data_IF_828135961610
#
_entry.id   IF_828135961610
#
_cell.length_a   1.000
_cell.length_b   1.000
_cell.length_c   1.000
_cell.angle_alpha   90.00
_cell.angle_beta   90.00
_cell.angle_gamma   90.00
#
_symmetry.space_group_name_H-M   'P 1'
#
loop_
_entity.id
_entity.type
_entity.pdbx_description
1 polymer ?
#
# COMPACT_ATOMS: atom_id res chain seq x y z
N UNK A 1 7.85 -22.58 -85.60
CA UNK A 1 6.19 -23.06 -85.28
C UNK A 1 6.30 -22.81 -84.00
N UNK A 2 5.04 -22.00 -83.61
CA UNK A 2 4.67 -20.98 -82.59
C UNK A 2 3.47 -22.00 -81.40
N UNK A 3 3.83 -21.60 -80.34
CA UNK A 3 2.96 -22.55 -79.75
C UNK A 3 2.20 -21.57 -78.33
N UNK A 4 1.55 -20.99 -78.53
CA UNK A 4 0.82 -19.83 -77.39
C UNK A 4 0.25 -20.31 -76.64
N UNK A 5 0.11 -20.77 -75.47
CA UNK A 5 -0.73 -21.00 -73.77
C UNK A 5 -1.32 -19.81 -73.52
N UNK A 6 -2.23 -19.65 -73.86
CA UNK A 6 -3.73 -18.70 -73.17
C UNK A 6 -3.80 -19.07 -71.64
N UNK A 7 -3.32 -18.19 -71.05
CA UNK A 7 -3.37 -18.50 -69.27
C UNK A 7 -4.72 -17.57 -68.82
N UNK A 8 -5.85 -18.61 -68.98
CA UNK A 8 -6.81 -18.03 -68.45
C UNK A 8 -7.29 -17.35 -67.01
N UNK A 9 -7.59 -16.18 -67.09
CA UNK A 9 -7.62 -15.44 -65.99
C UNK A 9 -9.01 -15.96 -64.93
N UNK A 10 -8.73 -16.50 -64.00
CA UNK A 10 -9.96 -17.03 -63.34
C UNK A 10 -10.49 -15.63 -62.24
N UNK A 11 -11.48 -14.95 -62.61
CA UNK A 11 -11.89 -13.89 -61.78
C UNK A 11 -12.34 -14.76 -60.58
N UNK A 12 -11.72 -14.35 -59.17
CA UNK A 12 -12.72 -14.43 -58.24
C UNK A 12 -12.28 -13.11 -57.39
N UNK A 13 -13.54 -12.14 -57.75
CA UNK A 13 -13.87 -10.74 -57.01
C UNK A 13 -14.51 -10.89 -55.67
N UNK A 14 -15.44 -11.65 -55.85
CA UNK A 14 -16.53 -12.15 -54.41
C UNK A 14 -16.05 -13.03 -53.33
N UNK A 15 -14.85 -13.47 -53.57
CA UNK A 15 -14.35 -14.32 -52.30
C UNK A 15 -13.64 -13.73 -51.41
N UNK A 16 -12.51 -13.01 -51.86
CA UNK A 16 -11.95 -11.91 -51.20
C UNK A 16 -12.79 -11.20 -50.89
N UNK A 17 -13.64 -10.11 -50.83
CA UNK A 17 -14.52 -9.45 -49.91
C UNK A 17 -14.91 -9.93 -48.98
N UNK A 18 -15.63 -11.02 -49.36
CA UNK A 18 -16.33 -12.05 -47.68
C UNK A 18 -15.34 -12.09 -46.48
N UNK A 19 -13.67 -12.64 -46.97
CA UNK A 19 -12.66 -12.65 -46.44
C UNK A 19 -12.47 -11.43 -45.51
N UNK A 20 -12.45 -10.53 -45.98
CA UNK A 20 -12.53 -9.23 -45.39
C UNK A 20 -13.56 -8.53 -44.52
N UNK A 21 -14.66 -9.08 -44.70
CA UNK A 21 -15.76 -8.51 -44.52
C UNK A 21 -15.72 -9.39 -42.31
N UNK A 22 -15.35 -10.35 -42.67
CA UNK A 22 -15.06 -11.62 -41.44
C UNK A 22 -14.19 -11.10 -40.49
N UNK A 23 -13.23 -10.71 -40.95
CA UNK A 23 -11.78 -10.45 -40.37
C UNK A 23 -12.62 -8.64 -39.35
N UNK A 24 -13.06 -7.74 -39.45
CA UNK A 24 -13.80 -6.89 -38.92
C UNK A 24 -14.25 -7.06 -38.13
N UNK A 25 -15.55 -7.84 -37.54
CA UNK A 25 -16.11 -8.17 -36.68
C UNK A 25 -15.45 -9.12 -35.71
N UNK A 26 -14.65 -8.99 -35.52
CA UNK A 26 -13.73 -9.83 -34.34
C UNK A 26 -12.96 -8.58 -33.53
N UNK A 27 -13.08 -7.31 -33.80
CA UNK A 27 -11.93 -6.32 -33.22
C UNK A 27 -13.50 -5.60 -32.10
N UNK A 28 -14.51 -5.94 -32.28
CA UNK A 28 -15.11 -4.97 -31.32
C UNK A 28 -15.56 -5.66 -29.69
N UNK A 29 -14.76 -5.76 -29.04
CA UNK A 29 -14.70 -6.90 -27.61
C UNK A 29 -13.69 -6.28 -26.59
N UNK A 30 -13.50 -4.98 -26.91
CA UNK A 30 -12.46 -4.30 -25.76
C UNK A 30 -13.54 -3.27 -25.14
N UNK A 31 -14.22 -4.09 -23.92
CA UNK A 31 -15.53 -3.63 -23.06
C UNK A 31 -14.39 -2.72 -22.28
N UNK A 32 -14.05 -1.25 -22.26
CA UNK A 32 -13.99 -0.95 -21.46
C UNK A 32 -14.81 -1.01 -20.05
N UNK A 33 -14.29 -1.67 -19.41
CA UNK A 33 -14.77 -1.94 -17.92
C UNK A 33 -14.60 -0.28 -17.35
N UNK A 34 -15.61 0.65 -17.53
CA UNK A 34 -15.86 1.71 -16.58
C UNK A 34 -15.48 1.38 -14.81
N UNK A 35 -14.10 1.17 -14.82
CA UNK A 35 -14.24 1.08 -13.29
C UNK A 35 -14.10 2.48 -12.80
N UNK A 36 -15.40 2.78 -12.63
CA UNK A 36 -16.23 4.17 -11.71
C UNK A 36 -15.91 3.43 -10.44
N UNK A 37 -15.07 3.64 -9.57
CA UNK A 37 -14.69 3.73 -8.56
C UNK A 37 -15.54 4.23 -7.44
N UNK A 38 -16.94 3.16 -7.87
CA UNK A 38 -17.69 3.40 -6.75
C UNK A 38 -16.79 3.24 -5.48
N UNK A 39 -17.09 4.36 -4.63
CA UNK A 39 -16.97 3.59 -3.23
C UNK A 39 -17.63 2.98 -2.67
N UNK A 40 -16.77 1.78 -2.94
CA UNK A 40 -18.15 0.36 -2.24
C UNK A 40 -17.36 0.47 -0.74
N UNK A 41 -17.90 0.78 -0.26
CA UNK A 41 -17.39 0.89 1.71
C UNK A 41 -17.84 -0.13 1.65
N UNK A 42 -17.06 -0.94 1.89
CA UNK A 42 -17.08 -2.75 2.29
C UNK A 42 -17.91 -2.96 3.47
N UNK A 43 -18.21 -4.16 3.35
CA UNK A 43 -19.35 -4.33 4.16
C UNK A 43 -18.78 -4.66 5.60
N UNK A 44 -19.29 -4.05 6.62
CA UNK A 44 -19.31 -4.75 7.97
C UNK A 44 -18.65 -2.81 8.59
N UNK A 45 -18.43 -3.18 10.13
CA UNK A 45 -18.63 -1.79 11.04
C UNK A 45 -17.21 -1.44 10.80
N UNK A 46 -16.87 -0.18 10.86
CA UNK A 46 -15.69 0.59 11.23
C UNK A 46 -14.74 0.10 12.09
N UNK A 47 -13.23 -0.38 11.99
CA UNK A 47 -12.53 -1.16 13.29
C UNK A 47 -12.52 -0.07 14.15
N UNK A 48 -12.75 -0.12 15.44
CA UNK A 48 -12.54 0.87 16.34
C UNK A 48 -10.97 1.50 16.61
N UNK A 49 -10.88 2.65 16.62
CA UNK A 49 -9.28 3.68 16.63
C UNK A 49 -8.87 3.05 18.06
N UNK A 50 -9.42 2.50 18.97
CA UNK A 50 -8.60 2.25 20.15
C UNK A 50 -8.68 0.72 20.52
N UNK A 51 -8.32 0.02 19.41
CA UNK A 51 -8.48 -1.51 19.28
C UNK A 51 -7.20 -1.50 19.79
N UNK A 52 -7.07 -2.59 21.46
CA UNK A 52 -5.77 -2.78 22.11
C UNK A 52 -4.81 -3.20 21.59
N UNK A 53 -5.33 -4.55 20.40
CA UNK A 53 -4.68 -5.85 19.95
C UNK A 53 -4.85 -5.97 18.93
N UNK A 54 -3.68 -6.12 17.83
CA UNK A 54 -3.56 -6.00 16.63
C UNK A 54 -2.60 -6.55 15.40
N UNK A 55 -2.53 -7.53 14.11
CA UNK A 55 -1.18 -6.96 13.45
C UNK A 55 -1.52 -6.64 12.14
N UNK A 56 -0.71 -5.83 11.74
CA UNK A 56 -0.74 -5.28 10.37
C UNK A 56 0.74 -5.50 9.73
N UNK A 57 0.69 -5.65 8.12
CA UNK A 57 1.48 -6.30 7.21
C UNK A 57 0.98 -5.56 6.11
N UNK A 58 2.42 -5.13 5.67
CA UNK A 58 2.15 -4.09 4.30
C UNK A 58 3.90 -3.17 3.85
N UNK A 59 3.03 -2.03 3.11
CA UNK A 59 4.44 -1.88 2.76
C UNK A 59 4.05 -0.22 3.25
N UNK A 60 5.24 0.77 3.64
CA UNK A 60 5.72 1.77 3.69
C UNK A 60 6.72 2.66 3.16
N UNK A 61 6.20 3.65 2.72
CA UNK A 61 7.23 5.15 1.75
C UNK A 61 7.05 6.15 2.71
N UNK A 62 8.19 6.56 2.78
CA UNK A 62 8.57 7.82 3.54
C UNK A 62 9.69 8.77 2.27
N UNK A 63 8.70 9.87 2.68
CA UNK A 63 9.20 11.05 1.46
C UNK A 63 9.68 12.12 2.11
N UNK A 64 10.91 12.65 2.14
CA UNK A 64 11.65 13.50 2.79
C UNK A 64 11.94 15.00 1.70
N UNK A 65 11.29 15.71 1.35
CA UNK A 65 12.11 16.65 0.40
C UNK A 65 11.70 15.61 -0.75
N UNK A 66 13.12 15.65 -1.94
CA UNK A 66 12.83 14.76 -3.03
C UNK A 66 13.29 13.52 -2.74
N UNK A 67 13.84 12.87 -1.47
CA UNK A 67 14.23 11.62 -1.06
C UNK A 67 13.24 11.01 -0.85
N UNK A 68 12.77 9.46 -1.30
CA UNK A 68 12.15 8.72 -1.13
C UNK A 68 12.47 7.71 -0.63
N UNK A 69 11.97 6.60 0.61
CA UNK A 69 12.46 5.11 0.74
C UNK A 69 11.28 4.65 1.36
N UNK A 70 11.30 3.09 0.49
CA UNK A 70 10.20 2.34 1.12
C UNK A 70 10.63 0.76 1.52
N UNK A 71 9.81 0.64 2.50
CA UNK A 71 10.23 -0.73 3.29
C UNK A 71 8.85 -2.05 3.18
N UNK A 72 9.45 -2.43 3.61
CA UNK A 72 8.07 -3.45 4.65
C UNK A 72 8.35 -3.60 5.88
N UNK A 73 6.73 -3.43 6.08
CA UNK A 73 6.55 -3.23 7.52
C UNK A 73 5.58 -4.30 8.50
N UNK A 74 6.08 -5.20 9.22
CA UNK A 74 4.89 -5.79 10.03
C UNK A 74 4.84 -5.27 11.74
N UNK A 75 3.57 -4.71 11.78
CA UNK A 75 3.27 -4.06 13.28
C UNK A 75 2.91 -4.71 13.86
N UNK A 76 3.09 -5.18 15.20
CA UNK A 76 2.15 -6.01 16.05
C UNK A 76 1.95 -5.01 17.45
N UNK A 77 1.00 -4.97 17.76
CA UNK A 77 -0.02 -4.48 18.81
C UNK A 77 0.16 -5.16 19.75
N UNK A 78 0.38 -5.41 20.74
CA UNK A 78 -0.03 -6.20 22.07
C UNK A 78 -0.87 -5.86 23.27
N UNK A 79 -0.77 -4.31 23.37
CA UNK A 79 -1.82 -3.44 24.40
C UNK A 79 -1.77 -2.34 23.44
N UNK A 80 -2.49 -1.26 24.33
CA UNK A 80 -2.12 0.24 24.08
C UNK A 80 -1.28 0.89 24.04
N UNK A 81 -0.28 0.18 24.95
CA UNK A 81 1.20 0.69 25.49
C UNK A 81 2.57 0.52 25.07
N UNK A 82 2.23 -0.84 24.20
CA UNK A 82 3.70 -2.01 23.73
C UNK A 82 3.17 -2.18 22.36
N UNK A 83 4.03 -1.85 21.12
CA UNK A 83 4.69 -1.99 20.02
C UNK A 83 5.55 -2.49 19.47
N UNK A 84 5.82 -3.35 18.65
CA UNK A 84 6.84 -4.12 18.20
C UNK A 84 6.56 -3.56 16.25
N UNK A 85 7.41 -3.13 15.71
CA UNK A 85 7.14 -2.75 14.48
C UNK A 85 8.59 -3.21 13.96
N UNK A 86 8.66 -3.90 12.68
CA UNK A 86 9.59 -4.46 12.03
C UNK A 86 9.64 -3.31 10.81
N UNK A 87 10.38 -3.10 10.46
CA UNK A 87 11.05 -2.44 9.10
C UNK A 87 11.70 -3.47 8.21
N UNK A 88 11.84 -3.79 6.99
CA UNK A 88 12.63 -4.56 5.83
C UNK A 88 12.86 -4.06 4.88
N UNK A 89 13.99 -3.21 4.02
CA UNK A 89 13.62 -2.60 2.71
C UNK A 89 14.08 -4.22 1.47
N UNK A 90 14.03 -3.80 0.51
CA UNK A 90 14.63 -4.49 -0.55
C UNK A 90 15.61 -4.60 -0.70
N UNK A 91 17.02 -3.94 -0.07
CA UNK A 91 18.46 -4.24 -0.16
C UNK A 91 18.85 -4.41 1.29
N UNK A 92 17.89 -4.06 2.51
CA UNK A 92 18.22 -4.31 3.40
C UNK A 92 18.67 -5.89 4.21
N UNK A 93 19.79 -6.06 4.04
CA UNK A 93 19.62 -7.69 4.33
C UNK A 93 19.56 -7.77 6.19
N UNK A 94 19.29 -6.35 6.84
CA UNK A 94 19.08 -6.19 8.13
C UNK A 94 17.82 -5.95 8.36
N UNK A 95 16.93 -6.57 8.93
CA UNK A 95 15.76 -6.11 9.35
C UNK A 95 16.08 -4.87 11.17
N UNK A 96 15.23 -3.49 10.82
CA UNK A 96 14.73 -2.35 11.93
C UNK A 96 13.97 -3.17 12.61
N UNK A 97 13.99 -2.63 13.69
CA UNK A 97 12.89 -2.97 14.92
C UNK A 97 12.79 -1.95 15.66
N UNK A 98 11.74 -1.51 15.54
CA UNK A 98 11.50 -0.44 16.83
C UNK A 98 10.17 -0.97 17.84
N UNK A 99 10.51 -0.95 18.56
CA UNK A 99 9.92 -1.31 20.14
C UNK A 99 9.25 -0.01 21.04
N UNK A 100 8.07 -0.01 21.28
CA UNK A 100 7.56 1.07 22.15
C UNK A 100 7.19 0.39 23.54
N UNK A 101 7.30 0.48 24.37
CA UNK A 101 7.01 0.36 25.93
C UNK A 101 6.91 1.51 26.49
N UNK A 102 5.35 1.83 26.56
CA UNK A 102 5.16 3.26 27.40
C UNK A 102 5.77 4.38 26.64
N UNK A 103 6.45 5.13 27.16
CA UNK A 103 7.15 6.37 26.86
C UNK A 103 8.54 5.94 26.27
N UNK A 104 9.08 4.68 26.49
CA UNK A 104 9.94 4.50 25.78
C UNK A 104 9.92 3.85 24.36
N UNK A 105 10.85 4.36 23.27
CA UNK A 105 10.89 3.56 22.50
C UNK A 105 12.48 3.38 22.26
N UNK A 106 12.72 2.18 21.92
CA UNK A 106 13.70 1.49 21.29
C UNK A 106 13.84 1.33 19.89
N UNK A 107 15.21 1.53 19.32
CA UNK A 107 15.61 1.41 18.20
C UNK A 107 16.80 0.02 17.59
N UNK A 108 16.27 -0.86 17.20
CA UNK A 108 17.55 -2.22 16.84
C UNK A 108 17.36 -2.42 15.12
N UNK A 109 19.24 -2.17 15.37
CA UNK A 109 19.42 -2.83 14.00
C UNK A 109 20.86 -3.80 14.28
N UNK A 110 20.09 -5.00 13.79
CA UNK A 110 21.02 -5.97 14.11
C UNK A 110 21.59 -5.99 15.76
N UNK A 111 22.67 -6.08 15.90
CA UNK A 111 23.11 -6.25 17.29
C UNK A 111 23.29 -4.22 18.09
N UNK A 112 22.75 -3.51 17.36
CA UNK A 112 23.15 -2.24 18.21
C UNK A 112 21.47 -2.17 18.39
N UNK A 113 21.30 -1.86 19.79
CA UNK A 113 20.32 -0.91 20.42
C UNK A 113 20.63 0.42 20.72
N UNK A 114 19.61 1.21 20.60
CA UNK A 114 19.33 2.47 21.20
C UNK A 114 18.07 2.87 21.35
N UNK A 115 17.72 4.02 22.57
CA UNK A 115 16.79 5.00 22.11
C UNK A 115 16.46 5.77 20.76
N UNK A 116 15.27 5.78 20.40
CA UNK A 116 15.16 6.41 19.24
C UNK A 116 15.26 7.84 19.18
N UNK A 117 15.00 8.68 20.54
CA UNK A 117 15.51 9.58 19.97
C UNK A 117 17.51 9.94 20.35
N UNK A 118 18.03 9.33 20.10
CA UNK A 118 19.19 9.53 20.02
C UNK A 118 19.59 9.14 19.02
N UNK A 119 18.55 8.07 17.51
CA UNK A 119 18.64 8.07 16.58
C UNK A 119 19.47 9.31 15.73
N UNK A 120 20.59 9.23 14.85
CA UNK A 120 20.34 10.06 13.76
C UNK A 120 19.65 10.33 12.77
N UNK A 121 18.83 11.70 12.65
CA UNK A 121 17.72 11.33 11.26
C UNK A 121 18.46 11.46 10.10
N UNK A 122 19.42 11.10 9.72
CA UNK A 122 20.16 10.53 8.49
C UNK A 122 19.71 10.47 7.01
N UNK A 123 17.83 9.83 6.70
CA UNK A 123 17.40 9.16 6.06
C UNK A 123 16.35 9.94 6.08
N UNK A 124 15.00 9.36 5.11
CA UNK A 124 13.87 9.68 5.28
C UNK A 124 12.99 8.94 6.34
N UNK A 125 13.44 7.51 6.48
CA UNK A 125 13.24 6.58 7.57
C UNK A 125 13.50 6.90 8.35
N UNK A 126 14.55 7.35 9.14
CA UNK A 126 15.14 7.52 10.26
C UNK A 126 14.33 9.33 11.18
N UNK A 127 14.19 10.27 9.82
CA UNK A 127 13.60 11.31 10.18
C UNK A 127 12.28 11.50 10.48
N UNK A 128 12.03 10.57 9.89
CA UNK A 128 10.17 9.72 10.26
C UNK A 128 10.20 9.34 12.04
N UNK A 129 10.91 8.13 11.84
CA UNK A 129 10.98 7.50 12.95
C UNK A 129 10.88 8.76 14.35
N UNK A 130 11.63 9.46 14.04
CA UNK A 130 12.03 10.39 15.03
C UNK A 130 11.10 11.34 15.55
N UNK A 131 10.74 11.85 14.75
CA UNK A 131 9.62 12.84 14.65
C UNK A 131 7.92 12.52 14.57
N UNK A 132 7.71 11.42 14.34
CA UNK A 132 6.53 10.67 14.62
C UNK A 132 6.36 10.56 16.07
N UNK A 133 4.69 11.03 16.49
CA UNK A 133 4.25 10.94 17.60
C UNK A 133 3.82 9.24 17.91
N UNK A 134 5.23 8.41 18.12
CA UNK A 134 4.71 7.65 18.72
C UNK A 134 3.51 6.93 19.37
N UNK A 135 2.59 7.93 20.32
CA UNK A 135 1.80 7.22 20.95
C UNK A 135 0.58 7.21 19.86
N UNK A 136 0.40 8.01 19.22
CA UNK A 136 -0.65 8.28 18.20
C UNK A 136 -1.05 7.73 17.25
N UNK A 137 0.25 7.06 16.20
CA UNK A 137 0.55 6.40 15.40
C UNK A 137 -0.67 5.12 15.34
N UNK A 138 -0.35 4.39 16.18
CA UNK A 138 -1.60 3.09 16.64
C UNK A 138 -3.33 3.48 15.95
N UNK A 139 -3.15 4.36 16.43
CA UNK A 139 -5.01 4.85 16.14
C UNK A 139 -4.84 5.78 14.90
N UNK A 140 -3.84 6.27 14.36
CA UNK A 140 -3.86 6.72 12.96
C UNK A 140 -4.10 5.76 11.88
N UNK A 141 -3.42 4.67 12.06
CA UNK A 141 -3.39 3.32 11.10
C UNK A 141 -4.49 2.80 11.34
N UNK A 142 -5.47 2.56 12.58
CA UNK A 142 -6.59 2.06 12.30
C UNK A 142 -7.95 3.21 11.90
N UNK A 143 -7.07 4.51 11.65
CA UNK A 143 -8.28 5.13 10.91
C UNK A 143 -9.06 6.65 11.63
N UNK A 144 -7.55 6.67 12.70
CA UNK A 144 -8.59 7.91 13.86
C UNK A 144 -7.56 9.46 12.89
N UNK A 145 -8.14 10.40 13.05
CA UNK A 145 -7.31 11.53 12.42
C UNK A 145 -6.57 11.98 13.52
N UNK A 146 -5.30 12.71 13.08
CA UNK A 146 -4.60 13.50 13.93
C UNK A 146 -5.20 15.00 15.00
N UNK A 147 -5.18 14.62 16.23
CA UNK A 147 -5.65 15.83 17.07
C UNK A 147 -4.42 16.49 16.87
N UNK A 148 -3.23 16.27 16.29
CA UNK A 148 -1.95 17.41 16.39
C UNK A 148 -2.02 17.96 15.11
N UNK A 149 -1.87 19.63 15.75
CA UNK A 149 -1.80 20.59 14.43
C UNK A 149 -0.60 20.85 13.61
N UNK A 150 -0.05 19.93 14.11
CA UNK A 150 1.48 19.75 13.15
C UNK A 150 1.15 18.04 12.26
N UNK A 151 0.12 17.66 12.32
CA UNK A 151 -0.42 16.61 11.44
C UNK A 151 -1.41 15.99 10.61
N UNK A 152 -1.24 15.72 9.89
CA UNK A 152 -2.93 15.14 9.29
C UNK A 152 -2.81 13.80 8.76
N UNK A 153 -3.58 13.35 8.90
CA UNK A 153 -4.06 11.76 8.96
C UNK A 153 -5.19 11.33 7.78
N UNK A 154 -4.67 11.34 6.56
CA UNK A 154 -5.95 10.65 5.77
C UNK A 154 -6.16 9.34 5.48
N UNK A 155 -7.62 8.55 5.67
CA UNK A 155 -7.49 6.96 4.67
C UNK A 155 -7.98 7.11 3.52
N UNK A 156 -7.30 6.70 2.04
CA UNK A 156 -7.20 7.27 1.28
C UNK A 156 -8.01 5.65 0.70
N UNK A 157 -8.15 4.84 1.16
CA UNK A 157 -8.48 3.15 0.74
C UNK A 157 -9.10 2.54 2.09
N UNK A 158 -9.90 1.88 2.06
CA UNK A 158 -10.81 0.69 3.29
C UNK A 158 -10.45 -0.35 2.17
N UNK A 159 -10.25 -1.72 2.94
CA UNK A 159 -10.52 -3.22 2.95
C UNK A 159 -11.57 -3.78 4.22
N UNK A 160 -12.14 -4.93 3.88
CA UNK A 160 -12.85 -5.44 4.67
C UNK A 160 -11.48 -6.95 5.19
N UNK A 161 -11.32 -6.25 7.06
CA UNK A 161 -10.51 -7.42 7.38
C UNK A 161 -11.67 -7.81 8.74
N UNK A 162 -12.15 -8.87 8.46
CA UNK A 162 -12.93 -9.05 9.43
C UNK A 162 -12.99 -9.50 10.99
N UNK A 163 -13.41 -8.88 11.86
CA UNK A 163 -14.89 -8.63 11.08
C UNK A 163 -15.40 -7.47 11.18
N UNK A 164 -14.44 -6.66 10.32
CA UNK A 164 -14.10 -4.85 10.66
C UNK A 164 -13.59 -4.46 9.10
N UNK A 165 -14.55 -3.10 8.89
CA UNK A 165 -13.86 -2.21 7.73
C UNK A 165 -12.80 -1.64 8.50
N UNK A 166 -11.01 -2.08 7.27
CA UNK A 166 -10.10 -1.58 8.13
C UNK A 166 -9.36 -0.74 7.24
N UNK A 167 -8.81 0.54 7.12
CA UNK A 167 -7.65 1.04 6.89
C UNK A 167 -6.90 0.00 5.72
N UNK A 168 -6.90 0.68 4.23
CA UNK A 168 -6.01 -0.46 3.31
C UNK A 168 -4.64 0.58 3.06
N UNK A 169 -4.90 2.36 3.00
CA UNK A 169 -4.09 2.77 2.43
C UNK A 169 -4.52 3.83 3.58
N UNK A 170 -3.36 4.42 4.21
CA UNK A 170 -3.12 6.02 5.29
C UNK A 170 -1.90 6.44 4.64
N UNK A 171 -2.07 7.87 4.76
CA UNK A 171 -1.06 8.54 3.96
C UNK A 171 -1.24 9.74 5.33
N UNK A 172 0.29 9.87 6.10
CA UNK A 172 0.25 10.71 7.02
C UNK A 172 1.35 11.91 6.49
N UNK A 173 0.88 12.91 7.17
CA UNK A 173 2.00 14.59 6.63
C UNK A 173 2.14 15.24 7.62
N UNK A 174 3.41 15.42 8.03
CA UNK A 174 3.48 16.43 8.81
C UNK A 174 5.14 16.29 8.77
N UNK A 175 5.70 17.86 9.72
CA UNK A 175 7.19 18.22 9.82
C UNK A 175 7.70 17.87 8.59
N UNK A 176 7.21 18.46 7.51
CA UNK A 176 7.42 18.53 6.02
C UNK A 176 8.10 16.94 5.64
N UNK A 177 7.57 16.16 5.97
CA UNK A 177 7.42 14.68 5.48
C UNK A 177 6.09 13.88 4.75
N UNK A 178 6.11 13.30 4.25
CA UNK A 178 4.86 12.44 3.63
C UNK A 178 5.38 11.15 3.74
N UNK A 179 4.64 10.38 4.40
CA UNK A 179 4.10 9.01 4.65
C UNK A 179 3.21 8.33 4.34
N UNK A 180 3.30 7.09 3.48
CA UNK A 180 2.31 6.45 2.72
C UNK A 180 2.40 5.26 3.48
N UNK A 181 1.39 4.49 3.40
CA UNK A 181 1.26 3.14 4.44
C UNK A 181 0.07 2.41 3.20
N UNK A 182 0.60 1.41 2.78
CA UNK A 182 -0.33 0.31 2.24
C UNK A 182 -0.57 -0.89 3.10
N UNK A 183 -1.54 -1.28 3.52
CA UNK A 183 -2.03 -2.67 4.28
C UNK A 183 -2.20 -3.52 3.57
N UNK A 184 -1.60 -4.85 3.57
CA UNK A 184 -2.44 -5.36 2.92
C UNK A 184 -2.69 -7.06 3.80
N UNK A 185 -2.37 -6.58 4.93
CA UNK A 185 -3.29 -8.02 5.98
C UNK A 185 -3.29 -7.22 6.99
N UNK A 186 -4.50 -7.51 7.91
CA UNK A 186 -4.99 -7.40 9.10
C UNK A 186 -5.08 -8.44 9.85
N UNK A 187 -4.79 -8.82 10.86
CA UNK A 187 -4.63 -9.85 12.09
C UNK A 187 -5.63 -9.52 13.36
N UNK A 188 -7.32 -8.89 13.34
CA UNK A 188 -7.26 -8.60 14.69
C UNK A 188 -7.73 -9.59 16.00
N UNK A 189 -7.39 -9.97 16.97
CA UNK A 189 -7.61 -10.87 17.95
C UNK A 189 -8.87 -10.19 18.64
N UNK A 190 -9.16 -11.41 18.89
CA UNK A 190 -10.62 -11.51 19.44
C UNK A 190 -10.37 -11.14 20.83
N UNK A 191 -11.44 -9.73 21.07
CA UNK A 191 -11.89 -9.49 22.51
C UNK A 191 -11.84 -11.29 23.42
N UNK A 192 -11.47 -10.95 24.33
CA UNK A 192 -11.29 -11.86 25.53
C UNK A 192 -12.84 -11.58 25.94
#
# INVERSE_FOLDING_TARGET
>A
MTHLSRFRRREYPLLACYALAATLLLVTGCATVDTDGADTKPAGPAVPTDLPRWSAKGKVSFSLGEETETARFQWLRNDSQTDVITLSGPFSLRSQIIERRDDIVLWRNGEQVQLLSQLNPDSPVTAALVSLPHESMGSWLLGAGADEQEWQVDVTAWQFAPPWNAPAKVTIRGAGMEIKVIISQWEFSPLP
#
